data_IF_478201483388
#
_entry.id   IF_478201483388
#
_cell.length_a   1.000
_cell.length_b   1.000
_cell.length_c   1.000
_cell.angle_alpha   90.00
_cell.angle_beta   90.00
_cell.angle_gamma   90.00
#
_symmetry.space_group_name_H-M   'P 1'
#
loop_
_entity.id
_entity.type
_entity.pdbx_description
1 polymer ?
#
# COMPACT_ATOMS: atom_id res chain seq x y z
N UNK A 1 19.26 -6.16 -6.98
CA UNK A 1 17.99 -5.49 -7.94
C UNK A 1 16.91 -6.80 -8.42
N UNK A 2 17.61 -7.83 -9.32
CA UNK A 2 16.57 -8.44 -9.84
C UNK A 2 15.88 -9.58 -8.91
N UNK A 3 17.05 -10.05 -7.76
CA UNK A 3 15.98 -10.99 -6.61
C UNK A 3 15.18 -9.93 -5.91
N UNK A 4 15.43 -9.03 -5.51
CA UNK A 4 14.16 -7.94 -5.00
C UNK A 4 12.55 -7.94 -5.91
N UNK A 5 12.69 -7.69 -7.39
CA UNK A 5 11.86 -7.47 -8.29
C UNK A 5 11.07 -9.41 -8.09
N UNK A 6 11.89 -10.49 -8.16
CA UNK A 6 10.85 -11.81 -7.91
C UNK A 6 10.74 -11.95 -6.59
N UNK A 7 11.01 -11.49 -5.73
CA UNK A 7 10.44 -11.86 -4.26
C UNK A 7 8.90 -10.96 -3.85
N UNK A 8 8.91 -9.62 -4.61
CA UNK A 8 7.57 -8.74 -4.40
C UNK A 8 6.63 -9.48 -5.65
N UNK A 9 7.03 -9.99 -6.77
CA UNK A 9 6.24 -10.53 -7.65
C UNK A 9 5.89 -11.62 -7.19
N UNK A 10 6.77 -12.54 -6.73
CA UNK A 10 6.21 -13.53 -6.13
C UNK A 10 4.49 -13.49 -4.72
N UNK A 11 4.83 -11.76 -4.21
CA UNK A 11 4.51 -11.88 -3.35
C UNK A 11 3.09 -11.12 -4.18
N UNK A 12 2.76 -10.35 -4.93
CA UNK A 12 1.94 -10.15 -5.63
C UNK A 12 2.54 -9.20 -6.86
N UNK A 13 1.66 -9.55 -8.28
CA UNK A 13 1.98 -8.70 -9.30
C UNK A 13 1.05 -7.63 -9.57
N UNK A 14 0.13 -7.44 -8.50
CA UNK A 14 -0.91 -6.07 -8.51
C UNK A 14 0.37 -4.96 -8.10
N UNK A 15 0.10 -4.08 -9.02
CA UNK A 15 0.69 -2.73 -8.55
C UNK A 15 -0.44 -1.21 -8.58
N UNK A 16 -0.31 -1.02 -6.84
CA UNK A 16 -1.72 0.03 -7.11
C UNK A 16 -1.39 0.80 -7.33
N UNK A 17 0.41 1.36 -7.93
CA UNK A 17 0.75 2.38 -8.41
C UNK A 17 0.06 2.71 -9.54
N UNK A 18 -0.01 1.91 -10.30
CA UNK A 18 -0.76 2.15 -11.57
C UNK A 18 -2.29 2.20 -11.83
N UNK A 19 -2.91 2.34 -10.84
CA UNK A 19 -4.30 3.04 -10.61
C UNK A 19 -3.99 3.81 -10.53
N UNK A 20 -3.26 3.92 -9.11
CA UNK A 20 -2.89 5.61 -8.08
C UNK A 20 -2.66 6.45 -9.93
N UNK A 21 -1.46 6.75 -10.42
CA UNK A 21 -1.15 7.07 -10.98
C UNK A 21 -2.15 7.49 -12.41
N UNK A 22 -2.79 6.43 -12.99
CA UNK A 22 -3.91 6.30 -14.07
C UNK A 22 -5.25 8.15 -13.55
N UNK A 23 -5.48 7.44 -12.05
CA UNK A 23 -6.52 8.27 -11.39
C UNK A 23 -5.88 9.73 -11.41
N UNK A 24 -4.68 10.01 -11.13
CA UNK A 24 -4.13 10.82 -11.05
C UNK A 24 -4.21 11.87 -12.45
N UNK A 25 -3.36 11.25 -13.54
CA UNK A 25 -3.42 11.82 -14.60
C UNK A 25 -4.81 11.69 -15.63
N UNK A 26 -5.77 10.76 -15.44
CA UNK A 26 -7.03 11.06 -16.28
C UNK A 26 -8.21 12.06 -15.38
N UNK A 27 -7.78 12.00 -14.16
CA UNK A 27 -8.41 13.38 -13.12
C UNK A 27 -7.66 14.83 -13.24
N UNK A 28 -6.42 14.47 -14.18
CA UNK A 28 -5.67 15.78 -13.95
C UNK A 28 -5.04 16.67 -12.94
N UNK A 29 -5.34 15.78 -12.17
CA UNK A 29 -4.75 16.33 -10.26
C UNK A 29 -3.87 16.34 -9.69
N UNK A 30 -2.77 16.28 -10.78
CA UNK A 30 -1.35 16.61 -11.45
C UNK A 30 -0.86 17.53 -11.55
N UNK A 31 -2.27 18.21 -12.84
CA UNK A 31 -2.05 19.34 -13.48
C UNK A 31 -2.89 20.46 -13.70
N UNK A 32 -4.20 20.68 -14.10
CA UNK A 32 -5.12 21.48 -13.74
C UNK A 32 -6.04 21.16 -12.90
N UNK A 33 -6.24 20.17 -12.23
CA UNK A 33 -6.83 20.42 -10.94
C UNK A 33 -5.80 19.96 -9.69
N UNK A 34 -4.41 20.09 -9.91
CA UNK A 34 -3.62 20.37 -8.53
C UNK A 34 -3.91 20.32 -7.19
N UNK A 35 -4.61 21.74 -7.48
CA UNK A 35 -5.03 22.19 -6.05
C UNK A 35 -6.68 22.08 -5.57
N UNK A 36 -7.12 21.08 -6.68
CA UNK A 36 -8.70 20.27 -6.24
C UNK A 36 -8.75 19.69 -4.70
N UNK A 37 -9.12 20.04 -4.10
CA UNK A 37 -9.74 19.08 -2.39
C UNK A 37 -8.97 19.85 -1.29
N UNK A 38 -7.64 21.07 -1.88
CA UNK A 38 -6.58 21.37 -1.22
C UNK A 38 -7.66 21.45 0.50
N UNK A 39 -8.79 22.38 0.28
CA UNK A 39 -10.01 22.59 1.44
C UNK A 39 -10.35 21.66 2.39
N UNK A 40 -10.44 20.21 1.94
CA UNK A 40 -10.03 19.00 2.87
C UNK A 40 -9.02 18.93 3.82
N UNK A 41 -7.93 19.73 3.40
CA UNK A 41 -6.63 19.36 4.29
C UNK A 41 -6.69 20.69 5.47
N UNK A 42 -7.46 21.38 5.22
CA UNK A 42 -7.57 22.54 5.95
C UNK A 42 -8.70 22.12 7.53
N UNK A 43 -9.56 21.38 6.92
CA UNK A 43 -10.25 20.95 7.60
C UNK A 43 -10.19 20.40 9.29
N UNK A 44 -10.68 20.77 10.73
CA UNK A 44 -9.96 20.33 11.94
C UNK A 44 -10.26 19.01 11.89
N UNK A 45 -11.46 18.28 11.08
CA UNK A 45 -11.80 16.71 11.21
C UNK A 45 -10.54 15.67 10.60
N UNK A 46 -9.89 16.51 9.37
CA UNK A 46 -8.80 15.54 8.56
C UNK A 46 -7.37 15.98 9.60
N UNK A 47 -7.49 17.08 9.88
CA UNK A 47 -6.07 17.30 11.10
C UNK A 47 -6.12 16.53 12.04
N UNK A 48 -7.34 16.66 12.66
CA UNK A 48 -7.52 15.46 13.73
C UNK A 48 -7.74 14.24 13.73
N UNK A 49 -7.92 14.06 12.31
CA UNK A 49 -7.65 12.22 11.93
C UNK A 49 -6.47 11.83 11.54
N UNK A 50 -5.52 13.01 10.77
CA UNK A 50 -3.90 13.01 10.41
C UNK A 50 -2.76 12.71 11.88
N UNK A 51 -3.54 13.64 12.72
CA UNK A 51 -2.67 13.35 13.83
C UNK A 51 -2.48 12.40 15.03
N UNK A 52 -3.86 11.90 15.04
CA UNK A 52 -4.54 11.47 16.10
C UNK A 52 -3.20 9.69 16.16
N UNK A 53 -3.14 9.22 17.20
CA UNK A 53 -2.07 8.43 18.21
C UNK A 53 -2.25 7.00 17.38
N UNK A 54 -1.54 6.27 17.59
CA UNK A 54 -1.33 4.88 16.70
C UNK A 54 -2.54 4.17 17.21
N UNK A 55 -2.46 4.50 18.80
CA UNK A 55 -3.65 3.57 19.76
C UNK A 55 -4.89 3.70 18.97
N UNK A 56 -5.52 4.76 18.09
CA UNK A 56 -6.97 5.52 18.21
C UNK A 56 -7.20 4.91 17.02
N UNK A 57 -6.03 3.81 16.28
CA UNK A 57 -7.06 3.67 14.78
C UNK A 57 -7.76 4.25 14.14
N UNK A 58 -7.39 5.48 13.67
CA UNK A 58 -8.43 6.33 13.11
C UNK A 58 -8.90 6.20 11.98
N UNK A 59 -10.20 6.16 11.71
CA UNK A 59 -10.97 5.82 10.18
C UNK A 59 -10.99 7.42 9.90
N UNK A 60 -10.86 7.67 8.49
CA UNK A 60 -11.26 8.85 7.85
C UNK A 60 -12.43 8.42 6.61
N UNK A 61 -13.91 8.62 6.85
CA UNK A 61 -14.93 8.26 5.45
C UNK A 61 -14.76 9.74 4.90
N UNK A 62 -14.91 9.60 3.72
CA UNK A 62 -14.82 10.78 2.79
C UNK A 62 -16.23 10.24 1.30
N UNK A 63 -17.04 11.13 1.75
CA UNK A 63 -17.94 11.39 1.26
C UNK A 63 -17.81 11.88 -0.33
N UNK A 64 -17.91 11.28 -1.43
CA UNK A 64 -18.04 12.07 -2.92
C UNK A 64 -17.01 10.93 -3.52
N UNK A 65 -16.86 11.30 -5.09
CA UNK A 65 -16.02 10.58 -6.05
C UNK A 65 -14.77 9.90 -5.71
N UNK A 66 -14.61 8.64 -5.91
CA UNK A 66 -13.20 8.06 -5.52
C UNK A 66 -11.84 8.81 -5.78
N UNK A 67 -11.93 9.74 -7.11
CA UNK A 67 -11.14 10.74 -7.13
C UNK A 67 -10.10 11.53 -5.74
N UNK A 68 -11.20 12.10 -4.96
CA UNK A 68 -10.69 12.52 -3.94
C UNK A 68 -9.74 11.21 -2.41
N UNK A 69 -9.88 10.05 -2.84
CA UNK A 69 -9.15 9.16 -2.49
C UNK A 69 -7.34 9.32 -2.57
N UNK A 70 -7.25 9.83 -3.57
CA UNK A 70 -5.93 9.94 -4.32
C UNK A 70 -4.89 11.18 -3.82
N UNK A 71 -6.19 12.04 -3.65
CA UNK A 71 -5.68 13.28 -2.94
C UNK A 71 -4.61 13.20 -1.56
N UNK A 72 -5.97 12.47 -1.00
CA UNK A 72 -5.37 12.15 1.04
C UNK A 72 -4.07 11.29 0.43
N UNK A 73 -4.11 10.15 -0.28
CA UNK A 73 -2.67 9.02 -0.42
C UNK A 73 -1.15 10.02 -0.96
N UNK A 74 -1.57 11.32 -1.68
CA UNK A 74 -0.81 12.41 -2.25
C UNK A 74 -0.26 13.00 -0.82
N UNK A 75 -0.85 13.46 -0.02
CA UNK A 75 -1.04 14.54 1.34
C UNK A 75 -0.28 13.07 2.28
N UNK A 76 -0.67 12.30 2.44
CA UNK A 76 0.24 11.16 3.33
C UNK A 76 1.31 10.80 2.97
N UNK A 77 1.58 10.74 1.56
CA UNK A 77 3.38 10.95 1.13
C UNK A 77 3.81 12.15 1.47
N UNK A 78 4.00 13.04 1.13
CA UNK A 78 4.05 14.28 1.07
C UNK A 78 4.23 14.54 2.95
N UNK A 79 3.63 14.64 4.18
CA UNK A 79 3.19 14.20 5.41
C UNK A 79 4.71 12.95 6.04
N UNK A 80 4.27 12.18 5.79
CA UNK A 80 4.43 10.60 6.50
C UNK A 80 5.86 10.08 6.01
N UNK A 81 6.16 10.45 4.48
CA UNK A 81 7.60 10.20 4.10
C UNK A 81 8.60 11.13 4.12
N UNK A 82 8.78 11.96 4.88
CA UNK A 82 10.10 12.38 5.76
C UNK A 82 11.16 12.10 5.42
N UNK A 83 12.53 11.72 4.52
CA UNK A 83 13.64 11.50 4.93
C UNK A 83 14.18 11.15 5.96
N UNK A 84 14.30 10.10 6.30
CA UNK A 84 15.04 9.48 8.08
C UNK A 84 14.66 8.63 8.54
N UNK A 85 15.21 8.38 9.69
CA UNK A 85 14.71 6.72 10.59
C UNK A 85 13.62 6.64 11.01
N UNK A 86 12.79 7.17 10.69
CA UNK A 86 11.34 7.35 11.02
C UNK A 86 10.25 7.83 10.06
N UNK A 87 10.67 7.64 8.95
CA UNK A 87 9.87 7.54 7.57
C UNK A 87 8.98 6.62 7.81
N UNK A 88 7.25 6.57 7.84
CA UNK A 88 6.68 5.70 7.83
C UNK A 88 6.14 5.09 6.97
N UNK A 89 5.69 4.09 6.97
CA UNK A 89 5.52 3.29 5.55
C UNK A 89 3.83 3.17 4.96
N UNK A 90 3.46 3.69 4.30
CA UNK A 90 2.47 4.22 3.43
C UNK A 90 1.95 2.41 2.40
N UNK A 91 0.97 2.38 2.47
CA UNK A 91 0.24 1.17 1.68
C UNK A 91 -1.31 1.28 1.47
N UNK A 92 -1.50 1.65 -0.22
CA UNK A 92 -2.92 1.65 0.07
C UNK A 92 -3.17 0.72 -1.28
N UNK A 93 -4.77 0.42 -1.60
CA UNK A 93 -5.51 -0.19 -2.42
C UNK A 93 -6.69 0.56 -2.93
N UNK A 94 -6.97 0.44 -4.22
CA UNK A 94 -8.22 0.92 -4.93
C UNK A 94 -8.89 -0.19 -5.28
N UNK A 95 -10.38 -0.37 -4.75
CA UNK A 95 -11.52 -1.11 -4.96
C UNK A 95 -11.67 -0.64 -5.82
N UNK A 96 -11.92 -1.36 -7.11
CA UNK A 96 -12.31 -1.04 -8.52
C UNK A 96 -13.25 -1.99 -8.88
N UNK A 97 -14.49 -1.57 -9.79
CA UNK A 97 -15.85 -1.90 -10.37
C UNK A 97 -14.42 -2.48 -11.75
N UNK A 98 -13.74 -1.92 -12.28
CA UNK A 98 -13.05 -1.99 -13.51
C UNK A 98 -11.76 -3.91 -13.68
N UNK A 99 -11.67 -4.02 -12.60
CA UNK A 99 -11.16 -5.19 -12.43
C UNK A 99 -12.01 -6.01 -12.70
N UNK A 100 -12.16 -6.91 -14.02
CA UNK A 100 -13.17 -7.44 -14.62
C UNK A 100 -13.78 -8.80 -13.88
N UNK A 101 -12.74 -9.31 -13.09
CA UNK A 101 -12.41 -10.46 -12.40
C UNK A 101 -12.73 -10.07 -10.71
N UNK A 102 -13.74 -11.06 -10.40
CA UNK A 102 -13.96 -11.40 -8.58
C UNK A 102 -12.58 -11.17 -8.23
N UNK A 103 -11.52 -12.13 -8.53
CA UNK A 103 -10.57 -12.47 -8.05
C UNK A 103 -9.41 -11.21 -7.41
N UNK A 104 -10.04 -10.16 -8.42
CA UNK A 104 -8.84 -8.74 -8.46
C UNK A 104 -9.27 -8.03 -7.38
N UNK A 105 -10.14 -8.14 -6.79
CA UNK A 105 -10.98 -7.01 -5.67
C UNK A 105 -10.97 -8.48 -4.25
N UNK A 106 -10.55 -9.52 -4.29
CA UNK A 106 -10.41 -10.31 -3.20
C UNK A 106 -9.45 -10.14 -2.44
N UNK A 107 -10.33 -10.45 -1.02
CA UNK A 107 -9.31 -10.04 0.23
C UNK A 107 -7.96 -10.83 0.16
N UNK A 108 -7.66 -11.35 -1.07
CA UNK A 108 -6.49 -12.17 -1.03
C UNK A 108 -5.45 -11.15 -1.91
N UNK A 109 -5.84 -10.72 -3.18
CA UNK A 109 -5.59 -9.56 -4.23
C UNK A 109 -4.77 -8.96 -2.45
N UNK A 110 -5.82 -7.73 -2.27
CA UNK A 110 -5.71 -6.67 -1.59
C UNK A 110 -4.58 -7.38 -0.17
N UNK A 111 -4.83 -8.24 0.06
CA UNK A 111 -3.60 -8.00 1.25
C UNK A 111 -1.92 -8.48 1.04
N UNK A 112 -2.42 -8.85 -0.42
CA UNK A 112 -1.00 -9.45 -1.39
C UNK A 112 -0.80 -8.05 -1.15
N UNK A 113 -1.23 -7.30 -2.14
CA UNK A 113 -0.86 -6.31 -2.54
C UNK A 113 -0.19 -4.60 -1.99
N UNK A 114 -0.92 -4.67 -0.59
CA UNK A 114 -0.48 -4.29 0.92
C UNK A 114 0.95 -4.67 1.18
N UNK A 115 0.90 -6.11 1.17
CA UNK A 115 2.42 -6.61 1.50
C UNK A 115 3.32 -6.51 0.89
N UNK A 116 2.98 -6.33 -0.93
CA UNK A 116 3.97 -6.20 -1.60
C UNK A 116 4.81 -4.45 -1.08
N UNK A 117 3.58 -3.54 -1.27
CA UNK A 117 4.44 -2.34 -0.34
C UNK A 117 4.72 -2.05 0.63
N UNK A 118 4.09 -3.14 1.66
CA UNK A 118 4.94 -2.95 3.33
C UNK A 118 6.21 -3.37 3.04
N UNK A 119 6.67 -4.45 2.48
CA UNK A 119 7.91 -5.66 2.18
C UNK A 119 9.40 -4.75 1.73
N UNK A 120 8.67 -3.52 0.84
CA UNK A 120 9.78 -2.66 0.48
C UNK A 120 10.35 -1.55 0.92
N UNK A 121 11.30 -1.38 2.01
CA UNK A 121 11.86 -0.11 1.98
C UNK A 121 12.32 0.80 0.95
N UNK A 122 12.11 1.99 0.45
CA UNK A 122 12.31 2.34 -0.02
C UNK A 122 13.62 3.44 0.06
N UNK A 123 13.71 3.42 1.34
CA UNK A 123 14.77 4.48 2.37
C UNK A 123 16.39 3.00 2.06
N UNK A 124 16.38 2.19 2.25
CA UNK A 124 17.04 0.74 2.18
C UNK A 124 17.23 0.42 1.08
N UNK A 125 16.40 0.92 0.13
CA UNK A 125 16.11 -0.22 -1.18
C UNK A 125 16.11 -1.80 -1.29
N UNK A 126 15.52 -2.12 -0.58
CA UNK A 126 15.92 -3.57 -0.19
C UNK A 126 14.17 -4.51 0.99
N UNK A 127 14.08 -5.27 0.54
CA UNK A 127 13.14 -6.16 1.11
C UNK A 127 13.59 -6.51 2.25
N UNK A 128 12.25 -6.73 3.14
CA UNK A 128 11.86 -7.05 4.78
C UNK A 128 12.48 -8.31 4.88
N UNK A 129 13.67 -8.30 6.02
CA UNK A 129 14.32 -9.81 6.39
C UNK A 129 12.80 -10.89 6.31
N UNK A 130 12.16 -10.78 7.11
CA UNK A 130 10.63 -11.69 6.99
C UNK A 130 10.01 -12.12 6.01
N UNK A 131 10.28 -11.20 5.02
CA UNK A 131 9.64 -11.31 3.93
C UNK A 131 10.90 -11.80 3.23
N UNK A 132 11.75 -12.08 3.13
CA UNK A 132 13.00 -12.89 2.63
C UNK A 132 13.01 -13.98 2.91
N UNK A 133 13.20 -14.34 4.60
CA UNK A 133 12.88 -15.37 5.23
C UNK A 133 11.78 -16.33 4.63
N UNK A 134 10.49 -15.98 4.75
CA UNK A 134 9.76 -16.46 4.05
C UNK A 134 9.54 -16.87 2.34
N UNK A 135 10.20 -16.07 1.60
CA UNK A 135 10.54 -16.41 0.32
C UNK A 135 11.41 -17.85 -0.01
N UNK A 136 12.35 -17.01 0.76
CA UNK A 136 13.80 -18.66 1.31
C UNK A 136 12.82 -19.95 1.33
N UNK A 137 12.22 -20.37 2.73
CA UNK A 137 11.62 -21.01 2.87
C UNK A 137 10.14 -21.28 1.78
N UNK A 138 9.98 -21.02 1.33
CA UNK A 138 8.96 -21.28 0.07
C UNK A 138 9.77 -21.60 -0.75
N UNK A 139 11.07 -21.56 -1.63
CA UNK A 139 12.15 -21.62 -2.51
C UNK A 139 12.40 -23.38 -2.09
N UNK A 140 12.84 -23.65 -0.91
CA UNK A 140 13.56 -24.85 -0.43
C UNK A 140 12.17 -25.90 -0.24
N UNK A 141 11.18 -25.02 -0.34
CA UNK A 141 9.66 -26.16 -0.29
C UNK A 141 9.00 -26.58 -1.32
N UNK A 142 9.55 -25.89 -2.80
CA UNK A 142 9.27 -26.14 -4.42
C UNK A 142 9.30 -28.05 -4.58
N UNK A 143 8.54 -28.81 -3.59
CA UNK A 143 8.19 -30.10 -3.79
C UNK A 143 6.63 -30.36 -3.99
N UNK A 144 6.28 -29.15 -3.22
CA UNK A 144 4.93 -29.69 -2.66
C UNK A 144 3.74 -28.69 -2.51
N UNK A 145 3.91 -27.40 -3.27
CA UNK A 145 2.59 -26.94 -3.99
C UNK A 145 2.58 -25.75 -3.52
N UNK A 146 1.88 -24.74 -4.60
CA UNK A 146 1.14 -23.76 -4.95
C UNK A 146 2.47 -22.67 -5.28
N UNK A 147 2.05 -22.00 -6.64
CA UNK A 147 3.38 -20.34 -7.32
C UNK A 147 2.78 -19.33 -6.52
N UNK A 148 1.82 -19.19 -5.21
CA UNK A 148 1.89 -17.56 -4.53
C UNK A 148 1.51 -17.90 -2.66
N UNK A 149 1.84 -16.86 -2.25
CA UNK A 149 1.48 -17.04 -0.90
C UNK A 149 -0.03 -17.14 -0.79
N UNK A 150 -0.07 -17.54 0.91
CA UNK A 150 -1.42 -17.68 1.10
C UNK A 150 -2.28 -16.50 1.79
N UNK A 151 -3.61 -16.73 2.13
CA UNK A 151 -4.02 -15.12 2.97
C UNK A 151 -3.62 -15.07 4.66
N UNK A 152 -3.28 -15.95 5.37
CA UNK A 152 -2.91 -16.27 6.61
C UNK A 152 -1.43 -15.81 6.66
N UNK A 153 -0.63 -15.79 5.66
CA UNK A 153 0.69 -15.85 5.88
C UNK A 153 0.69 -14.42 5.29
N UNK A 154 0.36 -13.61 4.22
CA UNK A 154 -0.07 -12.52 4.55
C UNK A 154 -0.57 -11.50 5.73
N UNK A 155 -1.31 -11.85 6.37
CA UNK A 155 -1.89 -11.26 7.58
C UNK A 155 -0.66 -11.40 8.56
N UNK A 156 -0.06 -12.56 8.70
CA UNK A 156 1.03 -12.57 9.58
C UNK A 156 2.51 -11.74 9.22
N UNK A 157 2.42 -11.90 8.00
CA UNK A 157 3.52 -10.79 7.65
C UNK A 157 3.20 -9.51 7.85
N UNK A 158 2.10 -9.00 7.59
CA UNK A 158 1.89 -7.42 7.90
C UNK A 158 1.44 -7.34 9.24
N UNK A 159 1.01 -7.70 10.11
CA UNK A 159 1.82 -7.93 11.33
C UNK A 159 2.95 -7.31 11.83
N UNK A 160 3.66 -8.54 11.54
CA UNK A 160 5.35 -8.64 11.59
C UNK A 160 5.72 -7.01 11.23
N UNK A 161 5.23 -6.47 10.01
CA UNK A 161 6.21 -5.61 10.06
C UNK A 161 5.55 -4.25 10.02
N UNK A 162 4.30 -4.38 10.42
CA UNK A 162 3.39 -3.17 11.41
C UNK A 162 4.13 -3.28 12.44
N UNK A 163 4.55 -4.03 13.76
CA UNK A 163 4.62 -4.19 14.96
C UNK A 163 6.44 -4.26 14.76
N UNK A 164 7.00 -4.38 13.86
CA UNK A 164 8.34 -4.62 14.05
C UNK A 164 9.17 -3.22 13.92
N UNK A 165 8.54 -2.53 14.53
CA UNK A 165 8.96 -0.91 14.44
C UNK A 165 8.66 0.03 15.55
#
# INVERSE_FOLDING_TARGET
>A
RAENTEILDWVSTTLPGDDHTRILEHGKLNSDYANSGEWLFSRLEFQSWSRADDDSQPVLWLPGPGKRVCLVIEQCRKVFLPVGKEAHQLAFFYCSRKQGTEEANSPKSLLRSLLRQLAWSPTNRSISPVVKEKYRQWQQNQGHGGYRLRTDDCIKLITQLISSK
#
